data_IF_482507969904
#
_entry.id   IF_482507969904
#
_cell.length_a   1.000
_cell.length_b   1.000
_cell.length_c   1.000
_cell.angle_alpha   90.00
_cell.angle_beta   90.00
_cell.angle_gamma   90.00
#
_symmetry.space_group_name_H-M   'P 1'
#
loop_
_entity.id
_entity.type
_entity.pdbx_description
1 polymer ?
#
# COMPACT_ATOMS: atom_id res chain seq x y z
N UNK A 1 1.20 21.29 21.83
CA UNK A 1 -0.30 21.30 20.67
C UNK A 1 0.61 21.27 19.52
N UNK A 2 1.56 21.99 19.37
CA UNK A 2 2.38 21.54 17.82
C UNK A 2 2.63 20.69 17.85
N UNK A 3 2.87 19.81 19.29
CA UNK A 3 4.06 18.28 19.02
C UNK A 3 3.10 17.18 18.41
N UNK A 4 1.83 17.40 18.59
CA UNK A 4 1.06 16.10 17.95
C UNK A 4 0.92 15.94 16.47
N UNK A 5 0.78 16.88 16.11
CA UNK A 5 0.79 17.11 14.37
C UNK A 5 2.36 16.95 13.69
N UNK A 6 3.10 17.67 14.36
CA UNK A 6 4.55 17.27 14.19
C UNK A 6 4.83 15.69 14.23
N UNK A 7 4.66 15.10 15.09
CA UNK A 7 4.35 13.68 15.09
C UNK A 7 3.96 12.85 14.03
N UNK A 8 2.43 13.17 14.20
CA UNK A 8 1.65 12.60 13.04
C UNK A 8 2.06 12.97 11.76
N UNK A 9 2.45 14.25 11.25
CA UNK A 9 3.60 14.17 9.97
C UNK A 9 4.69 13.63 10.34
N UNK A 10 5.62 13.48 11.00
CA UNK A 10 6.32 12.42 11.75
C UNK A 10 6.74 11.35 10.98
N UNK A 11 5.55 10.28 11.44
CA UNK A 11 4.98 9.04 11.47
C UNK A 11 4.27 8.51 10.13
N UNK A 12 3.29 9.42 9.56
CA UNK A 12 2.81 8.72 8.31
C UNK A 12 3.43 8.16 7.39
N UNK A 13 4.47 8.54 7.49
CA UNK A 13 5.45 7.88 5.78
C UNK A 13 6.58 6.94 6.44
N UNK A 14 6.52 6.58 7.59
CA UNK A 14 6.96 5.44 8.23
C UNK A 14 6.80 4.14 7.58
N UNK A 15 7.79 2.70 8.26
CA UNK A 15 6.69 1.72 7.56
C UNK A 15 6.19 1.24 8.95
N UNK A 16 6.63 2.09 10.18
CA UNK A 16 5.94 1.56 11.42
C UNK A 16 6.08 3.18 12.37
N UNK A 17 5.09 3.48 12.91
CA UNK A 17 4.79 4.31 14.00
C UNK A 17 5.63 4.34 15.24
N UNK A 18 6.64 5.28 15.14
CA UNK A 18 7.48 4.98 16.82
C UNK A 18 6.84 4.88 17.23
N UNK A 19 7.66 4.13 18.74
CA UNK A 19 7.91 3.65 19.92
C UNK A 19 7.26 4.96 21.28
N UNK A 20 7.00 4.63 22.25
CA UNK A 20 6.96 5.49 23.48
C UNK A 20 6.09 7.07 22.92
N UNK A 21 4.98 7.03 21.93
CA UNK A 21 3.72 7.62 22.01
C UNK A 21 2.74 7.84 23.07
N UNK A 22 2.31 9.15 23.43
CA UNK A 22 1.13 8.97 24.31
C UNK A 22 -0.20 8.16 23.81
N UNK A 23 -1.65 7.84 24.24
CA UNK A 23 -2.46 7.47 23.33
C UNK A 23 -3.15 8.17 22.21
N UNK A 24 -2.98 9.42 22.97
CA UNK A 24 -3.36 10.71 21.70
C UNK A 24 -2.60 10.84 20.53
N UNK A 25 -1.34 11.06 20.67
CA UNK A 25 0.09 11.00 19.69
C UNK A 25 -0.40 9.62 18.86
N UNK A 26 -0.70 8.43 19.53
CA UNK A 26 -0.48 7.41 18.24
C UNK A 26 -1.72 7.34 17.19
N UNK A 27 -2.85 7.61 17.85
CA UNK A 27 -4.44 7.95 17.34
C UNK A 27 -4.14 8.99 16.32
N UNK A 28 -3.62 10.34 16.47
CA UNK A 28 -3.49 10.73 15.51
C UNK A 28 -2.40 10.62 14.37
N UNK A 29 -1.61 10.24 14.68
CA UNK A 29 -0.54 9.35 13.67
C UNK A 29 -1.21 8.06 13.08
N UNK A 30 -2.12 7.51 13.61
CA UNK A 30 -2.47 6.46 12.64
C UNK A 30 -3.59 7.18 12.20
N UNK A 31 -4.55 8.18 12.19
CA UNK A 31 -5.43 8.88 11.61
C UNK A 31 -4.79 9.72 10.35
N UNK A 32 -3.57 10.25 10.46
CA UNK A 32 -2.76 10.67 9.94
C UNK A 32 -2.35 9.57 8.41
N UNK A 33 -1.65 8.67 9.07
CA UNK A 33 -1.27 7.00 8.42
C UNK A 33 -2.55 6.30 7.06
N UNK A 34 -3.57 6.22 7.77
CA UNK A 34 -4.45 5.86 7.31
C UNK A 34 -5.18 6.70 6.34
N UNK A 35 -5.15 8.05 6.14
CA UNK A 35 -6.01 8.78 5.37
C UNK A 35 -4.82 9.03 3.96
N UNK A 36 -3.71 9.35 4.14
CA UNK A 36 -2.57 9.72 3.52
C UNK A 36 -2.36 8.60 2.63
N UNK A 37 -2.53 7.09 3.04
CA UNK A 37 -2.75 5.59 1.85
C UNK A 37 -4.05 5.83 1.20
N UNK A 38 -4.86 6.06 1.89
CA UNK A 38 -6.28 6.37 1.01
C UNK A 38 -5.98 7.42 -0.29
N UNK A 39 -5.56 8.59 0.29
CA UNK A 39 -5.87 9.78 -0.94
C UNK A 39 -4.42 8.86 -1.77
N UNK A 40 -3.35 8.20 -1.62
CA UNK A 40 -2.08 7.60 -2.50
C UNK A 40 -2.66 6.53 -3.34
N UNK A 41 -4.15 5.57 -2.66
CA UNK A 41 -4.85 4.45 -3.13
C UNK A 41 -5.34 5.24 -4.32
N UNK A 42 -6.44 6.41 -4.04
CA UNK A 42 -6.90 6.98 -5.39
C UNK A 42 -6.27 7.38 -6.57
N UNK A 43 -5.32 8.85 -5.90
CA UNK A 43 -4.16 8.81 -7.08
C UNK A 43 -3.72 7.84 -7.65
N UNK A 44 -3.12 6.71 -7.17
CA UNK A 44 -2.58 5.89 -8.25
C UNK A 44 -3.18 4.63 -9.13
N UNK A 45 -4.28 4.40 -8.63
CA UNK A 45 -5.88 3.48 -8.93
C UNK A 45 -6.25 4.85 -10.50
N UNK A 46 -6.41 5.93 -10.43
CA UNK A 46 -7.02 6.87 -11.36
C UNK A 46 -5.64 7.09 -12.50
N UNK A 47 -4.27 6.88 -11.98
CA UNK A 47 -3.61 6.33 -12.51
C UNK A 47 -3.31 5.90 -13.65
N UNK A 48 -3.65 3.91 -12.44
CA UNK A 48 -3.47 3.15 -13.72
C UNK A 48 -4.84 2.80 -14.20
N UNK A 49 -5.77 3.57 -14.56
CA UNK A 49 -7.35 3.09 -15.55
C UNK A 49 -6.62 4.02 -16.48
N UNK A 50 -6.21 5.39 -16.41
CA UNK A 50 -5.33 6.24 -17.68
C UNK A 50 -4.92 5.33 -19.09
N UNK A 51 -5.37 5.61 -19.70
CA UNK A 51 -4.84 5.23 -21.37
C UNK A 51 -3.51 5.92 -21.87
N UNK A 52 -3.69 6.96 -21.18
CA UNK A 52 -2.32 8.29 -21.55
C UNK A 52 -1.18 8.08 -21.33
N UNK A 53 0.01 8.38 -21.25
CA UNK A 53 1.40 8.57 -21.66
C UNK A 53 1.59 8.51 -19.93
N UNK A 54 2.48 7.17 -19.72
CA UNK A 54 3.61 7.00 -18.49
C UNK A 54 3.89 8.09 -17.99
N UNK A 55 3.91 8.60 -16.44
CA UNK A 55 4.28 9.47 -15.25
C UNK A 55 5.32 8.88 -14.95
N UNK A 56 6.68 8.85 -15.24
CA UNK A 56 8.31 8.47 -14.65
C UNK A 56 7.85 8.54 -12.54
N UNK A 57 7.19 10.17 -12.52
CA UNK A 57 7.16 10.39 -11.31
C UNK A 57 6.70 9.44 -10.02
N UNK A 58 5.19 8.76 -10.65
CA UNK A 58 4.62 8.35 -10.25
C UNK A 58 4.71 6.54 -10.21
N UNK A 59 5.52 6.36 -10.99
CA UNK A 59 6.51 5.04 -11.51
C UNK A 59 7.62 5.08 -10.69
N UNK A 60 8.42 6.35 -10.01
CA UNK A 60 9.69 5.86 -9.71
C UNK A 60 10.74 5.88 -10.34
N UNK A 61 10.70 5.87 -11.63
CA UNK A 61 11.63 5.76 -12.22
C UNK A 61 11.88 4.07 -12.94
N UNK A 62 11.25 3.14 -11.86
CA UNK A 62 11.67 1.64 -11.92
C UNK A 62 11.38 0.87 -13.37
N UNK A 63 12.17 0.21 -13.39
CA UNK A 63 12.30 -1.04 -14.57
C UNK A 63 10.80 -1.76 -15.12
N UNK A 64 10.31 -1.40 -16.03
CA UNK A 64 9.09 -2.34 -16.40
C UNK A 64 9.42 -3.63 -16.74
N UNK A 65 10.33 -3.77 -17.41
CA UNK A 65 10.26 -5.31 -18.03
C UNK A 65 10.55 -6.53 -16.77
N UNK A 66 10.64 -6.05 -15.41
CA UNK A 66 10.95 -6.69 -14.54
C UNK A 66 9.47 -7.09 -13.99
N UNK A 67 9.73 -8.56 -13.71
CA UNK A 67 8.06 -8.87 -12.88
C UNK A 67 7.97 -8.97 -11.69
N UNK A 68 7.45 -9.35 -10.92
CA UNK A 68 7.57 -9.63 -9.22
C UNK A 68 8.80 -9.86 -8.93
N UNK A 69 9.37 -9.68 -7.59
CA UNK A 69 11.01 -10.32 -7.18
C UNK A 69 10.60 -11.20 -6.21
N UNK A 70 11.05 -12.36 -5.85
CA UNK A 70 11.08 -13.80 -5.31
C UNK A 70 11.23 -12.84 -3.70
N UNK A 71 11.83 -11.97 -3.23
CA UNK A 71 11.54 -11.64 -2.21
C UNK A 71 9.97 -10.57 -1.54
N UNK A 72 9.92 -10.13 -2.26
CA UNK A 72 8.35 -9.02 -2.58
C UNK A 72 7.30 -10.04 -2.58
N UNK A 73 7.41 -11.16 -3.16
CA UNK A 73 6.18 -11.98 -3.30
C UNK A 73 6.55 -12.67 -1.99
N UNK A 74 7.11 -13.65 -1.91
CA UNK A 74 7.57 -14.26 -0.54
C UNK A 74 6.94 -12.96 1.07
N UNK A 75 7.68 -12.11 0.82
CA UNK A 75 7.09 -11.01 2.32
C UNK A 75 5.75 -10.83 2.11
N UNK A 76 4.90 -10.69 0.88
CA UNK A 76 3.61 -10.45 0.54
C UNK A 76 2.85 -11.60 1.00
N UNK A 77 3.11 -12.86 0.55
CA UNK A 77 2.54 -14.03 0.88
C UNK A 77 2.37 -14.12 2.41
N UNK A 78 3.68 -13.54 2.77
CA UNK A 78 3.64 -13.57 4.83
C UNK A 78 3.19 -12.40 5.31
N UNK A 79 1.99 -11.81 4.76
CA UNK A 79 1.13 -10.62 4.68
C UNK A 79 2.59 -9.61 5.80
N UNK A 80 3.48 -9.36 4.93
CA UNK A 80 4.24 -7.93 5.57
C UNK A 80 3.92 -6.74 4.46
N UNK A 81 3.97 -6.04 5.40
CA UNK A 81 4.49 -4.58 4.76
C UNK A 81 5.79 -4.56 3.85
N UNK A 82 6.04 -4.21 2.34
CA UNK A 82 7.15 -4.35 1.98
C UNK A 82 7.73 -3.06 2.46
N UNK A 83 9.30 -3.35 2.39
CA UNK A 83 9.72 -2.06 1.89
C UNK A 83 10.60 -1.66 0.65
N UNK A 84 10.56 -0.09 0.45
CA UNK A 84 10.46 0.59 -0.41
C UNK A 84 12.06 0.04 -1.15
N UNK A 85 12.91 -0.18 -0.31
CA UNK A 85 14.77 -0.37 -0.36
C UNK A 85 14.52 -2.06 -1.01
N UNK A 86 13.25 -2.80 -0.97
CA UNK A 86 13.43 -3.96 -1.49
C UNK A 86 13.11 -4.09 -3.03
N UNK A 87 12.30 -3.17 -3.79
CA UNK A 87 11.58 -2.57 -4.44
C UNK A 87 12.86 -2.87 -6.18
N UNK A 88 12.82 -3.67 -7.27
CA UNK A 88 13.68 -3.88 -8.44
C UNK A 88 12.87 -3.54 -9.91
N UNK A 89 11.48 -3.40 -9.90
CA UNK A 89 10.42 -3.19 -10.67
C UNK A 89 8.99 -2.23 -10.03
N UNK A 90 8.77 -2.12 -11.28
CA UNK A 90 7.25 -1.18 -11.07
C UNK A 90 6.47 -2.53 -11.14
N UNK A 91 6.34 -3.80 -11.30
CA UNK A 91 5.22 -4.70 -10.51
C UNK A 91 5.88 -4.99 -8.90
N UNK A 92 7.16 -5.03 -8.44
CA UNK A 92 7.06 -4.68 -7.24
C UNK A 92 6.82 -3.48 -6.31
N UNK A 93 6.93 -2.88 -7.09
CA UNK A 93 5.90 -1.32 -6.58
C UNK A 93 4.41 -1.23 -6.46
N UNK A 94 3.83 -2.06 -6.99
CA UNK A 94 2.47 -2.51 -7.36
C UNK A 94 2.25 -3.40 -6.09
N UNK A 95 3.01 -4.54 -5.48
CA UNK A 95 2.60 -5.07 -4.81
C UNK A 95 2.82 -4.28 -3.64
N UNK A 96 4.08 -3.47 -3.40
CA UNK A 96 4.07 -2.40 -2.73
C UNK A 96 2.85 -1.90 -1.82
N UNK A 97 2.72 -1.33 -2.45
CA UNK A 97 0.86 -0.75 -2.40
C UNK A 97 0.00 -1.54 -1.97
N UNK A 98 -0.10 -2.84 -2.85
CA UNK A 98 -0.92 -3.85 -2.14
C UNK A 98 -0.91 -4.63 -0.42
N UNK A 99 0.49 -4.46 -0.29
CA UNK A 99 1.20 -4.81 0.91
C UNK A 99 0.05 -3.27 2.09
N UNK A 100 -0.01 -2.53 2.14
CA UNK A 100 -0.83 -1.37 2.94
C UNK A 100 -1.87 -2.20 3.49
N UNK A 101 -3.08 -2.99 3.03
CA UNK A 101 -3.86 -3.37 3.79
C UNK A 101 -3.77 -3.94 4.94
N UNK A 102 -2.24 -4.90 5.20
CA UNK A 102 -1.85 -5.17 6.50
C UNK A 102 -1.79 -3.77 7.61
N UNK A 103 -1.63 -2.82 7.19
CA UNK A 103 -1.26 -1.84 8.21
C UNK A 103 -2.04 -1.08 8.08
N UNK A 104 -3.58 -1.13 8.00
CA UNK A 104 -4.50 -0.01 7.64
C UNK A 104 -5.08 -0.58 9.21
N UNK A 105 -5.49 0.87 9.74
CA UNK A 105 -5.66 0.86 11.55
C UNK A 105 -7.07 0.51 11.26
N UNK A 106 -7.55 1.16 10.86
CA UNK A 106 -9.42 1.53 11.20
C UNK A 106 -10.11 0.61 9.86
N UNK A 107 -11.16 0.36 10.27
CA UNK A 107 -12.34 -0.49 9.34
C UNK A 107 -12.86 0.21 8.69
N UNK A 108 -12.89 1.57 8.90
CA UNK A 108 -13.62 2.54 8.04
C UNK A 108 -12.61 2.79 6.62
N UNK A 109 -11.53 2.67 6.82
CA UNK A 109 -10.47 2.98 5.99
C UNK A 109 -10.45 1.54 4.96
N UNK A 110 -10.17 0.40 5.73
CA UNK A 110 -10.59 -0.99 5.07
C UNK A 110 -12.02 -0.94 4.29
N UNK A 111 -12.43 -0.65 4.69
CA UNK A 111 -14.08 -0.39 3.76
C UNK A 111 -14.02 0.40 2.79
N UNK A 112 -13.55 1.58 2.92
CA UNK A 112 -13.40 2.28 1.77
C UNK A 112 -12.13 2.17 0.58
N UNK A 113 -10.95 1.05 1.19
CA UNK A 113 -10.12 0.63 0.36
C UNK A 113 -10.75 -0.70 -0.78
N UNK A 114 -11.82 -1.76 0.22
CA UNK A 114 -12.64 -2.50 -0.57
C UNK A 114 -13.95 -1.87 -1.59
N UNK A 115 -14.40 -0.79 -1.04
CA UNK A 115 -16.10 -0.48 -1.86
C UNK A 115 -15.11 0.33 -3.31
N UNK A 116 -14.48 0.80 -3.08
CA UNK A 116 -13.67 1.46 -4.18
C UNK A 116 -12.42 0.81 -5.07
N UNK A 117 -12.19 -0.91 -4.73
CA UNK A 117 -11.91 -1.48 -5.42
C UNK A 117 -10.65 -1.59 -5.74
N UNK A 118 -9.70 -0.61 -4.63
CA UNK A 118 -8.36 -0.10 -5.38
C UNK A 118 -7.42 -1.20 -5.05
N UNK A 119 -7.37 -2.63 -4.58
CA UNK A 119 -6.48 -3.69 -4.54
C UNK A 119 -6.64 -4.11 -5.84
N UNK A 120 -8.34 -4.30 -6.14
CA UNK A 120 -8.61 -5.04 -7.80
C UNK A 120 -8.10 -4.16 -8.65
N UNK A 121 -7.81 -3.14 -8.75
CA UNK A 121 -7.57 -1.79 -9.95
C UNK A 121 -5.90 -2.08 -9.66
N UNK A 122 -5.30 -2.49 -8.50
CA UNK A 122 -3.52 -2.33 -8.67
C UNK A 122 -3.27 -3.68 -9.30
N UNK A 123 -3.87 -4.72 -8.54
CA UNK A 123 -4.18 -6.47 -9.51
C UNK A 123 -3.52 -6.16 -10.76
N UNK A 124 -4.75 -5.56 -11.28
CA UNK A 124 -5.34 -5.95 -12.64
C UNK A 124 -3.92 -4.96 -13.59
N UNK A 125 -3.20 -3.97 -12.38
CA UNK A 125 -2.24 -3.32 -13.33
C UNK A 125 -1.03 -4.18 -13.51
N UNK A 126 -0.72 -4.96 -13.06
CA UNK A 126 0.46 -6.15 -12.74
C UNK A 126 0.10 -6.51 -13.86
N UNK A 127 1.77 -5.71 -14.65
CA UNK A 127 2.35 -6.41 -16.09
C UNK A 127 2.41 -8.39 -16.38
N UNK A 128 2.93 -8.46 -15.18
CA UNK A 128 3.61 -9.85 -15.35
C UNK A 128 2.61 -10.89 -14.34
N UNK A 129 1.52 -11.80 -15.21
CA UNK A 129 0.65 -12.46 -14.90
C UNK A 129 1.06 -13.78 -14.01
N UNK A 130 2.47 -13.70 -13.89
CA UNK A 130 3.02 -14.75 -12.83
C UNK A 130 2.59 -14.64 -11.40
N UNK A 131 2.22 -15.67 -10.46
CA UNK A 131 1.93 -15.25 -9.56
C UNK A 131 0.65 -14.04 -8.98
N UNK A 132 -0.07 -14.02 -9.54
CA UNK A 132 -0.93 -12.92 -9.68
C UNK A 132 -2.34 -13.56 -8.37
N UNK A 133 -2.66 -15.10 -9.40
CA UNK A 133 -3.42 -16.01 -8.20
C UNK A 133 -2.85 -16.17 -6.86
N UNK A 134 -1.89 -16.24 -6.24
CA UNK A 134 -1.21 -15.87 -4.95
C UNK A 134 -1.57 -14.98 -4.29
N UNK A 135 -1.33 -13.77 -5.21
CA UNK A 135 -1.77 -12.43 -4.50
C UNK A 135 -3.04 -12.26 -4.22
N UNK A 136 -4.11 -12.44 -5.00
CA UNK A 136 -5.54 -12.28 -5.18
C UNK A 136 -5.56 -13.34 -3.96
N UNK A 137 -5.51 -14.82 -3.69
CA UNK A 137 -5.79 -15.11 -2.77
C UNK A 137 -5.35 -14.45 -1.51
N UNK A 138 -3.96 -14.52 -1.20
CA UNK A 138 -3.76 -13.57 0.03
C UNK A 138 -4.62 -12.55 0.43
N UNK A 139 -4.92 -11.36 -0.39
CA UNK A 139 -6.09 -10.31 -0.28
C UNK A 139 -7.56 -10.74 -0.07
N UNK A 140 -7.68 -11.48 -0.51
CA UNK A 140 -9.30 -12.25 -0.52
C UNK A 140 -8.78 -12.71 1.02
N UNK A 141 -7.75 -13.59 1.86
CA UNK A 141 -7.84 -13.77 2.72
C UNK A 141 -7.50 -12.60 4.12
N UNK A 142 -7.35 -11.49 3.93
CA UNK A 142 -7.76 -10.53 4.36
C UNK A 142 -8.74 -9.57 4.44
N UNK A 143 -9.50 -9.81 3.36
CA UNK A 143 -10.86 -9.58 3.59
C UNK A 143 -11.95 -10.51 3.87
N UNK A 144 -11.85 -11.26 3.58
CA UNK A 144 -12.99 -12.25 4.65
C UNK A 144 -12.47 -12.74 5.84
N UNK A 145 -11.69 -12.19 6.53
CA UNK A 145 -11.35 -12.40 7.72
C UNK A 145 -11.74 -11.33 9.28
N UNK A 146 -11.98 -10.03 8.41
CA UNK A 146 -12.75 -8.66 9.04
C UNK A 146 -14.17 -8.47 8.68
N UNK A 147 -14.96 -9.14 8.03
CA UNK A 147 -16.43 -9.07 8.11
C UNK A 147 -17.25 -10.00 8.84
#
# INVERSE_FOLDING_TARGET
ELSIIKLAVKNHGLIKINEGLSERELLFSKIARDADKLDIYKIVCEYYMQTESRNPALELGLDIDKGISKKILNDFINKKVIEKSDMQSLDDFRVLQLSWIFDIYFDYTRKQVYENKFTHIIVESIRTKENIDKIKNVIDSVINLKQ
#
